data_IF_587922912802
#
_entry.id   IF_587922912802
#
_cell.length_a   1.000
_cell.length_b   1.000
_cell.length_c   1.000
_cell.angle_alpha   90.00
_cell.angle_beta   90.00
_cell.angle_gamma   90.00
#
_symmetry.space_group_name_H-M   'P 1'
#
loop_
_entity.id
_entity.type
_entity.pdbx_description
1 polymer ?
#
# COMPACT_ATOMS: atom_id res chain seq x y z
N UNK A 1 -2.97 -0.77 23.04
CA UNK A 1 -3.32 0.61 23.47
C UNK A 1 -2.97 1.47 22.32
N UNK A 2 -3.90 2.35 21.97
CA UNK A 2 -3.41 3.69 20.96
C UNK A 2 -3.53 4.64 21.75
N UNK A 3 -2.26 5.08 21.80
CA UNK A 3 -1.74 6.62 22.68
C UNK A 3 -1.73 7.18 21.64
N UNK A 4 -2.81 8.07 22.23
CA UNK A 4 -3.00 9.41 21.09
C UNK A 4 -1.94 10.70 21.43
N UNK A 5 -1.45 11.39 20.39
CA UNK A 5 -1.18 12.54 20.72
C UNK A 5 -1.60 13.31 21.92
N UNK A 6 -1.01 14.00 22.79
CA UNK A 6 -1.27 14.84 24.06
C UNK A 6 -1.33 16.43 23.60
N UNK A 7 -2.22 17.37 23.93
CA UNK A 7 -1.68 18.69 23.82
C UNK A 7 -0.41 18.93 24.37
N UNK A 8 0.58 18.21 25.51
CA UNK A 8 1.06 18.57 26.19
C UNK A 8 2.51 18.08 25.16
N UNK A 9 2.50 17.26 24.53
CA UNK A 9 3.61 16.63 23.59
C UNK A 9 3.42 17.46 22.45
N UNK A 10 2.17 18.46 21.77
CA UNK A 10 2.41 19.41 20.84
C UNK A 10 2.87 21.06 21.48
N UNK A 11 2.82 21.13 23.04
CA UNK A 11 3.77 22.15 23.79
C UNK A 11 5.13 21.77 24.09
N UNK A 12 5.00 20.96 24.08
CA UNK A 12 6.71 20.77 24.32
C UNK A 12 7.34 20.80 23.40
N UNK A 13 6.88 20.38 21.54
CA UNK A 13 7.70 20.49 20.36
C UNK A 13 7.60 21.74 20.35
N UNK A 14 6.69 22.49 20.76
CA UNK A 14 7.16 24.25 20.08
C UNK A 14 7.95 24.65 21.18
N UNK A 15 7.90 24.62 22.51
CA UNK A 15 8.70 24.92 23.49
C UNK A 15 10.14 24.67 22.74
N UNK A 16 10.44 23.53 22.13
CA UNK A 16 11.62 23.24 21.29
C UNK A 16 11.88 23.66 20.35
N UNK A 17 10.73 24.10 19.25
CA UNK A 17 11.22 24.99 18.23
C UNK A 17 11.54 26.37 18.61
N UNK A 18 10.96 27.35 19.85
CA UNK A 18 11.27 28.39 20.13
C UNK A 18 12.55 28.57 20.64
N UNK A 19 13.52 27.52 21.01
CA UNK A 19 14.86 28.00 21.60
C UNK A 19 15.66 27.31 20.41
N UNK A 20 15.01 26.52 19.57
CA UNK A 20 16.05 26.20 18.22
C UNK A 20 16.14 26.91 16.93
N UNK A 21 14.71 27.78 16.97
CA UNK A 21 15.41 28.59 15.57
C UNK A 21 14.71 30.14 16.37
N UNK A 22 14.35 30.82 17.73
CA UNK A 22 14.82 32.18 18.13
C UNK A 22 14.03 32.94 17.48
N UNK A 23 15.17 33.68 16.94
CA UNK A 23 14.26 34.61 16.17
C UNK A 23 13.47 34.51 14.87
N UNK A 24 13.46 32.99 14.64
CA UNK A 24 12.33 33.04 13.53
C UNK A 24 11.27 32.59 13.36
N UNK A 25 11.13 32.64 15.18
CA UNK A 25 9.88 32.07 15.61
C UNK A 25 8.75 33.16 16.77
N UNK A 26 8.11 33.72 16.28
CA UNK A 26 7.19 35.47 17.25
C UNK A 26 6.57 34.46 18.01
N UNK A 27 6.23 35.09 19.09
CA UNK A 27 5.32 34.64 20.43
C UNK A 27 3.66 34.10 19.87
N UNK A 28 3.27 34.76 18.85
CA UNK A 28 2.07 34.19 18.27
C UNK A 28 1.77 32.96 17.47
N UNK A 29 3.18 32.63 16.94
CA UNK A 29 3.25 31.57 16.28
C UNK A 29 3.39 29.87 17.15
N UNK A 30 3.27 30.05 18.40
CA UNK A 30 3.31 28.86 19.18
C UNK A 30 2.39 29.04 20.33
N UNK A 31 1.36 30.26 20.33
CA UNK A 31 0.44 30.42 21.29
C UNK A 31 -0.60 29.26 21.54
N UNK A 32 -1.32 29.36 22.74
CA UNK A 32 -2.49 28.23 22.72
C UNK A 32 -3.64 27.44 22.29
N UNK A 33 -3.70 28.64 21.34
CA UNK A 33 -4.78 28.43 20.27
C UNK A 33 -3.76 28.02 19.00
N UNK A 34 -2.49 28.01 18.48
CA UNK A 34 -1.70 27.27 17.76
C UNK A 34 -1.40 26.07 17.96
N UNK A 35 -1.23 25.79 19.28
CA UNK A 35 -0.73 24.16 20.19
C UNK A 35 -2.30 23.78 19.86
N UNK A 36 -3.48 24.06 19.67
CA UNK A 36 -5.05 23.27 19.96
C UNK A 36 -4.82 23.31 18.53
N UNK A 37 -5.03 24.26 17.29
CA UNK A 37 -4.78 23.57 16.09
C UNK A 37 -4.18 22.35 15.36
N UNK A 38 -2.46 22.14 15.77
CA UNK A 38 -1.85 21.88 15.72
C UNK A 38 -2.39 19.99 16.07
N UNK A 39 -3.00 20.20 17.08
CA UNK A 39 -3.15 19.12 18.33
C UNK A 39 -4.25 18.48 17.78
N UNK A 40 -5.52 19.16 17.05
CA UNK A 40 -6.71 18.70 16.25
C UNK A 40 -6.47 17.66 14.98
N UNK A 41 -5.47 18.83 14.49
CA UNK A 41 -5.25 18.12 12.93
C UNK A 41 -3.97 17.45 13.05
N UNK A 42 -2.95 17.16 14.16
CA UNK A 42 -2.75 16.16 13.72
C UNK A 42 -3.04 14.91 14.25
N UNK A 43 -4.06 15.09 14.91
CA UNK A 43 -5.07 13.89 15.54
C UNK A 43 -6.34 13.04 14.20
N UNK A 44 -6.47 13.97 13.97
CA UNK A 44 -7.47 14.10 12.70
C UNK A 44 -6.47 13.61 11.43
N UNK A 45 -5.20 13.46 11.19
CA UNK A 45 -4.46 12.80 9.89
C UNK A 45 -3.86 11.55 10.83
N UNK A 46 -4.86 11.11 11.87
CA UNK A 46 -4.00 10.18 12.61
C UNK A 46 -2.74 9.38 12.78
N UNK A 47 -1.90 10.66 13.05
CA UNK A 47 -0.58 10.81 13.48
C UNK A 47 -0.75 10.08 14.85
N UNK A 48 0.44 9.03 14.48
CA UNK A 48 1.07 8.01 15.78
C UNK A 48 2.37 8.64 16.12
N UNK A 49 2.45 8.01 17.39
CA UNK A 49 3.70 8.80 18.30
C UNK A 49 4.79 8.73 17.87
N UNK A 50 5.26 7.51 17.14
CA UNK A 50 6.53 7.36 16.56
C UNK A 50 6.83 8.07 15.51
N UNK A 51 5.69 8.29 14.51
CA UNK A 51 5.86 9.62 13.07
C UNK A 51 5.95 10.83 13.80
N UNK A 52 5.29 11.28 14.57
CA UNK A 52 5.41 12.82 15.63
C UNK A 52 6.97 13.10 15.90
N UNK A 53 7.07 11.28 16.60
CA UNK A 53 9.05 11.81 17.42
C UNK A 53 9.86 11.58 15.82
N UNK A 54 9.42 11.21 14.67
CA UNK A 54 10.54 11.40 13.53
C UNK A 54 10.51 12.70 13.13
N UNK A 55 9.58 13.27 12.82
CA UNK A 55 8.87 14.44 12.09
C UNK A 55 10.12 15.22 13.25
N UNK A 56 9.06 14.84 14.55
CA UNK A 56 10.31 16.36 15.97
C UNK A 56 11.61 16.08 15.26
N UNK A 57 12.52 15.02 15.20
CA UNK A 57 13.90 14.74 14.85
C UNK A 57 14.41 14.89 13.52
N UNK A 58 13.15 15.09 12.95
CA UNK A 58 13.91 15.83 11.21
C UNK A 58 13.79 17.00 11.45
N UNK A 59 13.03 17.85 12.31
CA UNK A 59 13.25 19.53 12.25
C UNK A 59 14.29 19.87 13.20
N UNK A 60 14.91 19.25 13.69
CA UNK A 60 15.94 20.11 14.58
C UNK A 60 17.61 20.02 13.50
N UNK A 61 17.49 19.34 12.03
CA UNK A 61 18.31 19.98 11.13
C UNK A 61 17.62 20.68 10.14
N UNK A 62 16.53 21.02 10.49
CA UNK A 62 15.72 22.52 9.22
C UNK A 62 16.45 23.54 10.21
N UNK A 63 16.47 24.34 8.68
CA UNK A 63 17.05 25.87 8.85
C UNK A 63 15.42 26.81 9.81
N UNK A 64 14.98 26.28 9.20
CA UNK A 64 13.10 26.84 9.53
C UNK A 64 12.17 26.22 9.65
N UNK A 65 11.01 26.51 10.84
CA UNK A 65 9.92 25.63 11.37
C UNK A 65 8.93 25.31 10.24
N UNK A 66 8.70 23.85 10.14
CA UNK A 66 7.53 23.85 9.44
C UNK A 66 6.40 24.90 9.73
N UNK A 67 5.48 25.27 8.69
CA UNK A 67 4.41 26.11 8.93
C UNK A 67 2.94 25.55 8.95
N UNK A 68 3.12 24.22 8.76
CA UNK A 68 1.73 23.63 8.96
C UNK A 68 2.11 22.15 9.54
N UNK A 69 1.07 22.15 10.05
CA UNK A 69 0.68 20.13 10.81
C UNK A 69 1.30 19.37 9.70
N UNK A 70 0.30 19.47 8.49
CA UNK A 70 0.47 18.66 7.05
C UNK A 70 1.74 18.45 6.84
N UNK A 71 2.89 19.56 7.00
CA UNK A 71 3.91 19.59 6.15
C UNK A 71 4.99 18.96 7.06
N UNK A 72 4.56 18.74 8.41
CA UNK A 72 5.21 18.20 9.43
C UNK A 72 5.13 17.00 9.97
N UNK A 73 3.90 16.74 9.41
CA UNK A 73 3.81 15.62 9.58
C UNK A 73 4.70 14.61 8.07
N UNK A 74 4.43 15.69 7.16
CA UNK A 74 5.43 14.99 5.61
C UNK A 74 6.91 14.65 5.71
N UNK A 75 7.75 15.30 6.96
CA UNK A 75 8.51 14.93 7.26
C UNK A 75 8.85 13.58 7.88
N UNK A 76 8.01 12.94 8.44
CA UNK A 76 7.91 11.51 9.24
C UNK A 76 7.56 10.73 7.69
N UNK A 77 6.49 10.70 7.11
CA UNK A 77 5.72 10.22 6.09
C UNK A 77 7.02 10.81 4.29
N UNK A 78 7.03 11.28 4.14
CA UNK A 78 8.35 11.72 2.89
C UNK A 78 9.61 10.90 3.56
N UNK A 79 9.83 10.59 4.30
CA UNK A 79 10.97 9.20 4.36
C UNK A 79 10.59 8.18 3.82
N UNK A 80 8.91 7.56 3.97
CA UNK A 80 8.76 6.67 3.42
C UNK A 80 8.93 6.88 2.08
N UNK A 81 8.10 7.62 1.37
CA UNK A 81 8.47 7.73 -0.24
C UNK A 81 9.62 7.29 -0.89
N UNK A 82 10.92 7.60 -0.33
CA UNK A 82 11.80 7.48 -1.36
C UNK A 82 12.22 5.80 -1.41
N UNK A 83 12.07 5.31 0.06
CA UNK A 83 11.80 3.77 -0.61
C UNK A 83 11.01 2.77 -1.40
N UNK A 84 9.87 3.63 -1.90
CA UNK A 84 8.95 3.23 -2.87
C UNK A 84 9.01 3.78 -4.07
N UNK A 85 8.68 2.89 -5.36
CA UNK A 85 8.45 3.42 -6.44
C UNK A 85 8.05 4.94 -6.72
N UNK A 86 7.94 5.51 -7.98
CA UNK A 86 7.10 7.10 -8.27
C UNK A 86 5.65 5.97 -8.50
N UNK A 87 4.84 7.08 -8.06
CA UNK A 87 3.25 6.06 -8.02
C UNK A 87 3.10 6.35 -9.39
N UNK A 88 3.55 6.65 -10.21
CA UNK A 88 2.96 6.73 -11.87
C UNK A 88 3.75 5.95 -12.57
N UNK A 89 4.93 5.81 -12.31
CA UNK A 89 5.83 4.59 -12.39
C UNK A 89 5.08 3.01 -12.36
N UNK A 90 4.76 2.73 -10.89
CA UNK A 90 3.83 1.86 -10.45
C UNK A 90 3.01 1.39 -11.15
N UNK A 91 1.92 2.28 -11.09
CA UNK A 91 0.60 2.61 -11.92
C UNK A 91 0.65 2.12 -12.99
N UNK A 92 1.60 2.69 -14.09
CA UNK A 92 2.25 2.04 -15.47
C UNK A 92 2.79 0.81 -15.74
N UNK A 93 3.52 0.14 -14.62
CA UNK A 93 4.00 -1.19 -15.03
C UNK A 93 3.19 -2.01 -13.72
N UNK A 94 2.26 -1.17 -13.58
CA UNK A 94 1.01 -2.45 -12.51
C UNK A 94 -0.26 -2.34 -13.80
N UNK A 95 0.12 -1.75 -15.08
CA UNK A 95 -0.99 -1.69 -15.77
C UNK A 95 -0.56 -2.54 -16.75
N UNK A 96 0.45 -2.29 -17.16
CA UNK A 96 1.33 -3.12 -17.60
C UNK A 96 1.69 -4.96 -17.50
N UNK A 97 1.18 -5.42 -16.10
CA UNK A 97 1.09 -6.32 -15.76
C UNK A 97 2.91 -6.65 -15.23
N UNK A 98 3.68 -5.52 -15.01
CA UNK A 98 4.83 -5.74 -14.12
C UNK A 98 4.35 -5.51 -12.45
N UNK A 99 4.09 -5.90 -11.64
CA UNK A 99 4.35 -5.99 -10.68
C UNK A 99 5.37 -6.73 -9.82
N UNK A 100 6.73 -6.06 -9.80
CA UNK A 100 7.54 -6.61 -9.02
C UNK A 100 7.40 -6.47 -7.67
N UNK A 101 7.51 -4.83 -7.60
CA UNK A 101 6.91 -4.37 -6.06
C UNK A 101 5.85 -4.90 -5.64
N UNK A 102 6.10 -5.51 -4.30
CA UNK A 102 5.00 -6.32 -3.42
C UNK A 102 4.17 -4.96 -3.23
N UNK A 103 4.50 -3.17 -2.91
CA UNK A 103 3.40 -2.58 -3.30
C UNK A 103 2.62 -2.14 -4.29
N UNK A 104 2.99 -2.13 -5.22
CA UNK A 104 2.56 -1.95 -6.53
C UNK A 104 1.23 -3.41 -7.29
N UNK A 105 2.26 -4.44 -5.95
CA UNK A 105 1.33 -5.78 -6.47
C UNK A 105 -0.15 -5.58 -5.57
N UNK A 106 -0.14 -5.16 -4.57
CA UNK A 106 -1.30 -5.44 -3.45
C UNK A 106 -1.91 -3.97 -4.11
N UNK A 107 -1.65 -3.15 -4.52
CA UNK A 107 -2.18 -1.73 -4.92
C UNK A 107 -3.08 -2.42 -6.04
N UNK A 108 -2.55 -2.47 -7.26
CA UNK A 108 -3.30 -3.46 -8.30
C UNK A 108 -4.47 -4.45 -7.96
N UNK A 109 -4.42 -5.13 -6.87
CA UNK A 109 -5.00 -6.01 -6.57
C UNK A 109 -6.19 -5.36 -5.62
N UNK A 110 -6.18 -4.30 -4.78
CA UNK A 110 -7.51 -3.28 -4.42
C UNK A 110 -8.00 -2.86 -5.36
N UNK A 111 -6.99 -2.33 -6.69
CA UNK A 111 -8.10 -1.36 -7.58
C UNK A 111 -8.36 -2.65 -8.73
N UNK A 112 -7.88 -3.79 -8.76
CA UNK A 112 -8.59 -4.72 -9.30
C UNK A 112 -7.42 -4.95 -10.95
N UNK A 113 -6.96 -6.14 -11.16
CA UNK A 113 -6.04 -6.15 -12.48
C UNK A 113 -6.69 -6.40 -13.87
N UNK A 114 -7.78 -6.45 -13.71
CA UNK A 114 -9.00 -6.66 -14.77
C UNK A 114 -9.14 -5.16 -15.14
N UNK A 115 -9.70 -4.58 -14.15
CA UNK A 115 -9.90 -3.15 -14.34
C UNK A 115 -8.84 -2.05 -14.82
N UNK A 116 -7.26 -2.63 -14.32
CA UNK A 116 -6.37 -1.71 -14.97
C UNK A 116 -6.08 -2.09 -15.67
N UNK A 117 -6.34 -3.31 -16.48
CA UNK A 117 -5.71 -3.89 -17.92
C UNK A 117 -6.94 -3.47 -19.03
N UNK A 118 -7.81 -3.26 -18.57
CA UNK A 118 -9.61 -3.13 -19.52
C UNK A 118 -9.94 -1.91 -19.38
N UNK A 119 -9.80 -0.95 -18.52
CA UNK A 119 -10.49 0.51 -17.71
C UNK A 119 -10.10 1.66 -18.13
N UNK A 120 -10.37 2.46 -18.28
CA UNK A 120 -10.02 3.78 -18.40
C UNK A 120 -8.87 4.74 -17.59
N UNK A 121 -7.74 4.91 -18.36
CA UNK A 121 -6.69 5.77 -17.14
C UNK A 121 -7.71 6.58 -16.00
N UNK A 122 -8.60 7.10 -16.44
CA UNK A 122 -9.24 8.53 -15.66
C UNK A 122 -10.35 7.83 -14.63
N UNK A 123 -10.43 6.58 -15.01
CA UNK A 123 -11.00 6.21 -13.62
C UNK A 123 -10.43 5.28 -12.62
N UNK A 124 -9.42 4.16 -13.57
CA UNK A 124 -8.45 3.60 -12.41
C UNK A 124 -7.16 4.22 -11.46
N UNK A 125 -6.79 5.09 -12.56
CA UNK A 125 -5.53 6.11 -11.41
C UNK A 125 -6.12 7.06 -10.55
N UNK A 126 -7.44 7.26 -10.59
CA UNK A 126 -7.41 8.35 -8.92
C UNK A 126 -7.74 7.28 -7.92
N UNK A 127 -8.38 5.71 -7.98
CA UNK A 127 -8.24 4.64 -7.50
C UNK A 127 -6.95 3.95 -7.09
N UNK A 128 -6.21 4.52 -7.81
CA UNK A 128 -4.70 3.95 -7.94
C UNK A 128 -4.16 5.11 -6.73
N UNK A 129 -4.01 6.34 -7.27
CA UNK A 129 -3.68 7.06 -6.05
C UNK A 129 -4.08 6.64 -4.88
N UNK A 130 -5.41 6.53 -4.77
CA UNK A 130 -5.76 6.27 -2.84
C UNK A 130 -5.10 4.86 -2.38
N UNK A 131 -5.65 4.07 -2.90
CA UNK A 131 -5.02 2.37 -2.08
C UNK A 131 -3.66 2.57 -2.62
N UNK A 132 -2.64 3.26 -3.08
CA UNK A 132 -1.15 3.68 -3.25
C UNK A 132 -0.84 4.20 -1.82
N UNK A 133 -1.21 5.15 -1.57
CA UNK A 133 -1.14 6.03 -0.31
C UNK A 133 -1.35 4.95 0.50
N UNK A 134 -2.52 3.96 1.39
CA UNK A 134 -3.08 3.36 2.13
C UNK A 134 -2.37 2.14 2.09
N UNK A 135 -1.55 1.50 0.89
CA UNK A 135 -0.80 0.75 1.03
C UNK A 135 0.79 0.63 1.73
N UNK A 136 1.29 2.23 1.03
CA UNK A 136 2.31 2.73 1.82
C UNK A 136 2.46 2.48 3.33
N UNK A 137 1.23 3.65 3.40
CA UNK A 137 0.87 3.88 4.96
C UNK A 137 0.99 2.43 5.83
N UNK A 138 -0.04 1.41 5.40
CA UNK A 138 0.26 0.13 5.91
C UNK A 138 1.80 -0.64 6.20
N UNK A 139 2.59 -0.60 4.92
CA UNK A 139 3.61 -1.51 4.84
C UNK A 139 4.90 -0.41 5.81
N UNK A 140 4.83 1.13 6.08
CA UNK A 140 5.39 1.99 6.82
C UNK A 140 4.85 1.44 8.64
N UNK A 141 3.96 1.21 8.63
CA UNK A 141 3.37 0.18 9.99
C UNK A 141 3.37 -1.04 10.28
N UNK A 142 4.45 -1.51 9.47
CA UNK A 142 5.05 -3.36 9.26
C UNK A 142 4.13 -4.44 8.76
N UNK A 143 2.94 -4.02 8.19
CA UNK A 143 2.23 -4.86 6.90
C UNK A 143 3.50 -5.30 6.34
N UNK A 144 3.56 -6.67 5.92
CA UNK A 144 4.27 -7.51 5.24
C UNK A 144 3.24 -7.67 4.28
N UNK A 145 3.44 -7.47 2.85
CA UNK A 145 2.99 -7.37 1.29
C UNK A 145 3.69 -8.47 0.65
N UNK A 146 3.22 -9.71 0.37
CA UNK A 146 3.79 -10.75 -0.79
C UNK A 146 3.27 -10.60 -1.76
N UNK A 147 3.86 -10.81 -2.59
CA UNK A 147 3.44 -11.41 -3.91
C UNK A 147 3.23 -12.99 -4.24
N UNK A 148 2.47 -13.59 -4.36
CA UNK A 148 2.06 -14.57 -3.96
C UNK A 148 3.35 -15.57 -4.84
N UNK A 149 3.36 -16.22 -4.80
CA UNK A 149 4.53 -17.09 -5.35
C UNK A 149 4.38 -17.86 -6.35
N UNK A 150 3.54 -18.38 -7.13
CA UNK A 150 2.87 -19.39 -8.22
C UNK A 150 3.67 -20.86 -7.99
N UNK A 151 3.46 -21.31 -7.22
CA UNK A 151 3.76 -23.04 -7.29
C UNK A 151 3.52 -23.27 -8.08
N UNK A 152 4.10 -22.81 -9.24
CA UNK A 152 4.39 -24.17 -10.60
C UNK A 152 4.51 -25.44 -9.62
N UNK A 153 3.20 -26.04 -10.39
CA UNK A 153 2.68 -27.47 -10.25
C UNK A 153 3.78 -28.03 -11.29
N UNK A 154 4.88 -28.30 -10.53
CA UNK A 154 5.78 -29.09 -11.57
C UNK A 154 4.91 -30.42 -11.79
N UNK A 155 4.43 -30.88 -12.78
CA UNK A 155 3.91 -31.98 -13.14
C UNK A 155 4.95 -33.25 -13.21
N UNK A 156 6.22 -33.26 -12.50
CA UNK A 156 6.93 -33.93 -12.50
C UNK A 156 6.38 -35.35 -11.82
N UNK A 157 5.46 -36.03 -12.31
CA UNK A 157 5.73 -38.17 -12.18
C UNK A 157 4.25 -38.08 -11.87
N UNK A 158 3.09 -37.66 -12.61
CA UNK A 158 1.91 -38.35 -12.32
C UNK A 158 1.48 -38.67 -14.21
N UNK A 159 2.20 -40.03 -14.75
CA UNK A 159 1.33 -40.20 -15.66
C UNK A 159 -0.18 -40.52 -15.38
N UNK A 160 -0.75 -39.42 -16.13
CA UNK A 160 -2.33 -39.65 -15.80
C UNK A 160 -2.60 -40.94 -16.10
N UNK A 161 -3.18 -41.76 -15.33
CA UNK A 161 -3.52 -43.37 -15.85
C UNK A 161 -5.08 -43.16 -16.15
N UNK A 162 -5.35 -42.17 -17.28
CA UNK A 162 -6.59 -42.05 -17.45
C UNK A 162 -7.18 -43.93 -17.69
N UNK A 163 -7.43 -44.48 -16.43
CA UNK A 163 -8.33 -45.44 -16.27
C UNK A 163 -9.63 -45.34 -16.38
N UNK A 164 -10.06 -44.59 -17.83
CA UNK A 164 -11.76 -44.57 -18.48
C UNK A 164 -11.97 -45.91 -18.48
N UNK A 165 -13.15 -46.14 -17.34
CA UNK A 165 -13.78 -47.22 -17.41
C UNK A 165 -14.32 -47.04 -18.59
N UNK A 166 -13.92 -47.85 -19.92
CA UNK A 166 -14.51 -48.28 -20.94
C UNK A 166 -15.46 -49.61 -20.47
N UNK A 167 -16.92 -48.92 -20.58
CA UNK A 167 -17.67 -50.29 -20.08
C UNK A 167 -17.51 -51.45 -20.85
N UNK A 168 -17.04 -52.55 -20.97
CA UNK A 168 -17.48 -53.72 -22.01
C UNK A 168 -18.07 -53.94 -23.00
N UNK A 169 -18.68 -53.43 -22.66
CA UNK A 169 -20.79 -53.26 -23.23
C UNK A 169 -20.22 -52.26 -24.31
N UNK A 170 -19.78 -51.23 -24.13
CA UNK A 170 -19.13 -50.04 -25.38
C UNK A 170 -18.21 -50.52 -26.23
N UNK A 171 -17.52 -51.09 -26.24
CA UNK A 171 -16.62 -51.59 -26.55
C UNK A 171 -17.07 -53.43 -27.56
N UNK A 172 -18.10 -53.78 -27.33
CA UNK A 172 -18.76 -54.83 -27.89
C UNK A 172 -19.74 -54.30 -28.55
N UNK A 173 -20.32 -53.03 -28.66
CA UNK A 173 -21.15 -52.22 -29.42
C UNK A 173 -20.23 -51.62 -30.21
N UNK A 174 -19.29 -51.28 -30.68
CA UNK A 174 -18.53 -50.48 -31.06
C UNK A 174 -18.02 -52.17 -32.42
N UNK A 175 -17.94 -53.16 -31.60
CA UNK A 175 -17.40 -54.10 -32.83
C UNK A 175 -18.52 -55.09 -33.53
N UNK A 176 -19.62 -54.67 -33.01
CA UNK A 176 -20.89 -55.04 -33.70
C UNK A 176 -21.01 -54.64 -34.80
N UNK A 177 -21.13 -52.72 -34.53
CA UNK A 177 -21.14 -51.59 -35.70
C UNK A 177 -20.48 -51.75 -36.68
N UNK A 178 -19.03 -52.05 -36.58
CA UNK A 178 -17.90 -52.12 -37.21
C UNK A 178 -17.57 -53.65 -38.11
N UNK A 179 -18.61 -54.81 -37.54
CA UNK A 179 -18.85 -55.64 -38.04
C UNK A 179 -20.12 -55.98 -38.93
N UNK A 180 -21.09 -55.08 -38.81
CA UNK A 180 -21.83 -54.59 -40.20
C UNK A 180 -23.36 -55.66 -39.34
N UNK A 181 -23.46 -55.26 -38.22
CA UNK A 181 -24.37 -57.12 -37.32
C UNK A 181 -25.83 -55.59 -37.65
N UNK A 182 -26.23 -54.99 -38.46
CA UNK A 182 -27.55 -54.21 -38.02
C UNK A 182 -28.54 -55.30 -38.10
N UNK A 183 -28.97 -55.70 -36.90
CA UNK A 183 -30.52 -56.34 -36.58
C UNK A 183 -31.81 -55.54 -36.79
#
# INVERSE_FOLDING_TARGET
>A
MNTQLTKGDIASLFKGWKRLFRTKMKDEDWDIETVTVWYIALNDLATTPDEFMTAKRKTLSMTWPPTAPADFLELARGAVTENYPDMRQAYLDAANQRTDCPIAYETARRVGFGQMREGYEYITYPLWQKHYQEVIQAHSQGAEFKKPQVLQITNEGAEVAIVSPVSSEYLANLKALLAGDTK
#
